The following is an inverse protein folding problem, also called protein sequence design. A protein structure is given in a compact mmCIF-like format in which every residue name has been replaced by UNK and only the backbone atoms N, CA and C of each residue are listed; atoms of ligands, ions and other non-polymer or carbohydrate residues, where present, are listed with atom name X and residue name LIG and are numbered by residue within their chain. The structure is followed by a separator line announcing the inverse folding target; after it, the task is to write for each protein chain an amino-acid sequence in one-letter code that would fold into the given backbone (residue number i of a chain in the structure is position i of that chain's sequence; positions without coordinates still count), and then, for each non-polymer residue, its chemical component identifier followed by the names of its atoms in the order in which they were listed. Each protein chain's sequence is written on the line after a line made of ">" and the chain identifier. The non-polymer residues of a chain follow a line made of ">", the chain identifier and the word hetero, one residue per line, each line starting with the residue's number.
data_IF_072762999598
#
_entry.id   IF_072762999598
#
_cell.length_a   1.000
_cell.length_b   1.000
_cell.length_c   1.000
_cell.angle_alpha   90.00
_cell.angle_beta   90.00
_cell.angle_gamma   90.00
#
_symmetry.space_group_name_H-M   'P 1'
#
loop_
_entity.id
_entity.type
_entity.pdbx_description
1 polymer ?
#
# COMPACT_ATOMS: atom_id res chain seq x y z
N UNK A 1 -1.72 -32.94 -0.06
CA UNK A 1 -1.51 -31.74 -1.06
C UNK A 1 -0.37 -31.85 -1.34
N UNK A 2 -0.29 -31.32 -2.49
CA UNK A 2 1.23 -30.95 -3.25
C UNK A 2 1.55 -29.44 -2.56
N UNK A 3 2.07 -29.53 -1.34
CA UNK A 3 2.97 -28.84 -1.02
C UNK A 3 3.71 -27.82 -2.04
N UNK A 4 3.70 -27.52 -3.25
CA UNK A 4 4.49 -26.65 -4.04
C UNK A 4 4.74 -25.25 -3.73
N UNK A 5 5.89 -24.83 -3.73
CA UNK A 5 5.53 -23.57 -2.91
C UNK A 5 5.25 -22.44 -3.98
N UNK A 6 4.83 -21.54 -3.66
CA UNK A 6 4.53 -20.73 -4.76
C UNK A 6 4.94 -19.99 -5.77
N UNK A 7 4.99 -20.29 -7.24
CA UNK A 7 5.31 -19.53 -8.08
C UNK A 7 5.32 -18.29 -8.55
N UNK A 8 6.94 -17.82 -8.97
CA UNK A 8 6.71 -16.18 -9.84
C UNK A 8 7.43 -16.84 -10.82
N UNK A 9 6.56 -16.74 -12.18
CA UNK A 9 7.15 -17.27 -13.54
C UNK A 9 7.80 -16.39 -13.96
N UNK A 10 9.59 -15.91 -14.35
CA UNK A 10 9.85 -14.76 -15.43
C UNK A 10 9.88 -15.23 -17.06
N UNK A 11 9.28 -16.66 -17.07
CA UNK A 11 9.05 -16.55 -18.59
C UNK A 11 7.79 -15.79 -18.63
N UNK A 12 6.93 -15.58 -17.98
CA UNK A 12 5.26 -14.82 -18.31
C UNK A 12 5.20 -13.71 -17.84
N UNK A 13 6.57 -13.06 -16.81
CA UNK A 13 6.71 -11.60 -15.96
C UNK A 13 7.41 -10.95 -16.07
N UNK A 14 7.51 -9.96 -16.98
CA UNK A 14 8.68 -9.08 -17.08
C UNK A 14 8.53 -8.11 -15.76
N UNK A 15 7.83 -7.96 -15.42
CA UNK A 15 7.82 -6.59 -14.16
C UNK A 15 7.03 -7.16 -12.47
N UNK A 16 7.51 -6.65 -11.59
CA UNK A 16 6.97 -7.05 -10.44
C UNK A 16 6.36 -5.72 -9.84
N UNK A 17 5.22 -5.11 -9.47
CA UNK A 17 4.89 -4.00 -9.03
C UNK A 17 4.22 -4.40 -7.57
N UNK A 18 5.03 -4.01 -6.60
CA UNK A 18 4.52 -3.99 -5.15
C UNK A 18 3.91 -2.94 -4.59
N UNK A 19 2.86 -3.32 -3.25
CA UNK A 19 2.74 -2.41 -2.44
C UNK A 19 3.92 -1.89 -1.40
N UNK A 20 4.27 -0.98 -1.23
CA UNK A 20 4.79 -0.66 -0.03
C UNK A 20 5.00 -1.11 1.40
N UNK A 21 3.77 -0.74 1.93
CA UNK A 21 3.74 -0.49 3.35
C UNK A 21 3.41 -2.31 3.61
N UNK A 22 3.84 -3.02 4.67
CA UNK A 22 3.17 -4.46 4.61
C UNK A 22 3.34 -5.50 3.69
N UNK A 23 4.63 -5.04 2.55
CA UNK A 23 4.65 -6.19 1.12
C UNK A 23 6.40 -5.55 1.72
N UNK A 24 6.96 -4.32 0.93
CA UNK A 24 8.49 -4.13 1.34
C UNK A 24 8.73 -3.73 2.65
N UNK A 25 7.91 -2.68 3.13
CA UNK A 25 8.24 -2.35 4.54
C UNK A 25 7.57 -2.31 5.61
N UNK A 26 7.70 -2.58 6.73
CA UNK A 26 7.25 -2.86 8.14
C UNK A 26 6.26 -1.42 8.60
N UNK A 27 5.83 -0.71 7.74
CA UNK A 27 5.12 0.75 8.07
C UNK A 27 3.50 0.51 8.52
N UNK A 28 3.28 -0.47 8.16
CA UNK A 28 1.36 -0.89 8.38
C UNK A 28 0.95 -0.23 9.89
N UNK A 29 1.61 -1.28 10.43
CA UNK A 29 1.70 -0.62 12.08
C UNK A 29 1.67 0.82 12.77
N UNK A 30 3.15 1.46 12.13
CA UNK A 30 3.19 2.60 12.10
C UNK A 30 1.69 3.32 11.26
N UNK A 31 1.90 3.73 10.32
CA UNK A 31 0.47 3.89 9.92
C UNK A 31 -0.97 3.82 11.07
N UNK A 32 -0.74 2.91 11.28
CA UNK A 32 -2.02 2.21 12.00
C UNK A 32 -2.04 3.33 12.98
N UNK A 33 -0.98 3.23 13.95
CA UNK A 33 -1.26 4.23 15.58
C UNK A 33 -1.32 5.39 14.69
N UNK A 34 -0.27 6.27 13.89
CA UNK A 34 -0.77 7.64 13.34
C UNK A 34 -2.23 8.12 12.97
N UNK A 35 -2.58 7.35 12.29
CA UNK A 35 -4.55 7.21 11.98
C UNK A 35 -4.97 7.05 13.27
N UNK A 36 -4.59 6.50 14.48
CA UNK A 36 -5.38 6.27 15.59
C UNK A 36 -5.07 7.63 16.55
N UNK A 37 -3.92 8.30 16.32
CA UNK A 37 -3.84 9.18 17.12
C UNK A 37 -4.55 10.00 16.50
N UNK A 38 -4.60 10.46 15.28
CA UNK A 38 -5.16 11.51 14.80
C UNK A 38 -6.46 11.39 14.96
N UNK A 39 -7.20 10.23 14.54
CA UNK A 39 -8.69 9.95 14.35
C UNK A 39 -8.97 10.56 16.57
N UNK A 40 -8.57 9.92 17.66
CA UNK A 40 -8.71 9.52 18.76
C UNK A 40 -8.33 11.07 19.04
N UNK A 41 -7.64 12.18 18.66
CA UNK A 41 -7.42 13.73 19.25
C UNK A 41 -8.62 14.52 18.62
N UNK A 42 -9.10 13.74 17.29
CA UNK A 42 -10.15 14.70 16.41
C UNK A 42 -11.45 14.14 16.88
N UNK A 43 -12.06 13.05 17.35
CA UNK A 43 -12.99 12.31 18.29
C UNK A 43 -13.06 13.09 19.58
N UNK A 44 -11.83 13.13 20.37
CA UNK A 44 -12.04 13.48 22.02
C UNK A 44 -12.35 15.23 22.06
N UNK A 45 -11.91 16.11 20.60
CA UNK A 45 -12.09 17.24 20.87
C UNK A 45 -13.41 17.60 20.32
N UNK A 46 -14.41 16.89 19.06
CA UNK A 46 -15.69 16.73 19.21
C UNK A 46 -16.52 16.38 19.68
N UNK A 47 -16.39 15.27 20.47
CA UNK A 47 -16.64 14.92 21.82
C UNK A 47 -17.18 15.76 22.86
N UNK A 48 -15.94 16.75 23.25
CA UNK A 48 -16.06 17.55 24.37
C UNK A 48 -17.05 18.53 23.65
N UNK A 49 -17.49 18.98 22.60
CA UNK A 49 -18.02 20.66 21.81
C UNK A 49 -19.19 19.55 21.57
N UNK A 50 -19.43 18.64 21.31
CA UNK A 50 -21.02 18.57 21.39
C UNK A 50 -21.32 17.55 22.46
N UNK A 51 -20.78 17.68 23.97
CA UNK A 51 -20.96 16.66 25.14
C UNK A 51 -21.17 15.84 25.26
N UNK A 52 -20.99 14.93 24.07
CA UNK A 52 -21.09 13.23 24.13
C UNK A 52 -19.41 12.88 24.45
N UNK A 53 -19.61 11.57 24.64
CA UNK A 53 -18.53 10.58 24.54
C UNK A 53 -18.72 9.59 22.96
N UNK A 54 -17.55 9.90 22.04
CA UNK A 54 -17.33 9.53 20.77
C UNK A 54 -16.40 8.23 21.11
N UNK A 55 -16.76 7.21 21.04
CA UNK A 55 -15.85 5.72 20.83
C UNK A 55 -14.74 6.24 20.19
N UNK A 56 -13.10 5.62 20.59
CA UNK A 56 -12.02 5.81 20.24
C UNK A 56 -12.29 4.97 18.95
N UNK A 57 -11.07 5.11 18.01
CA UNK A 57 -10.94 4.40 16.41
C UNK A 57 -10.30 3.16 16.95
N UNK A 58 -10.98 2.12 16.59
CA UNK A 58 -10.21 0.84 16.86
C UNK A 58 -9.39 0.46 15.52
N UNK A 59 -7.79 -0.34 15.82
CA UNK A 59 -6.49 -0.32 14.99
C UNK A 59 -7.07 -1.91 14.19
N UNK A 60 -7.64 -2.92 14.90
CA UNK A 60 -8.26 -3.72 14.88
C UNK A 60 -9.37 -4.22 14.04
N UNK A 61 -10.34 -3.28 14.31
CA UNK A 61 -11.96 -3.42 13.27
C UNK A 61 -11.78 -1.88 12.76
N UNK A 62 -11.71 -0.86 12.93
CA UNK A 62 -12.08 0.38 12.10
C UNK A 62 -10.69 0.80 10.49
N UNK A 63 -9.68 0.56 11.28
CA UNK A 63 -8.34 0.50 10.52
C UNK A 63 -8.45 -0.47 9.21
N UNK A 64 -8.82 -1.33 9.07
CA UNK A 64 -9.14 -2.77 8.29
C UNK A 64 -9.97 -2.61 7.37
N UNK A 65 -11.31 -1.93 8.37
CA UNK A 65 -12.29 -1.44 7.06
C UNK A 65 -12.70 -0.45 6.44
N UNK A 66 -11.52 0.58 6.89
CA UNK A 66 -12.05 1.66 6.72
C UNK A 66 -10.46 2.35 5.82
N UNK A 67 -9.86 2.38 6.30
CA UNK A 67 -8.38 3.32 5.81
C UNK A 67 -7.25 1.87 5.40
N UNK A 68 -7.16 1.18 5.84
CA UNK A 68 -6.50 -0.41 5.26
C UNK A 68 -6.16 0.02 4.03
N UNK A 69 -5.26 -0.30 3.11
CA UNK A 69 -4.82 0.17 1.68
C UNK A 69 -5.40 1.17 0.70
N UNK A 70 -6.40 2.20 0.96
CA UNK A 70 -6.91 3.03 0.76
C UNK A 70 -6.18 4.67 0.84
N UNK A 71 -6.53 5.14 -0.05
CA UNK A 71 -6.29 6.49 -0.22
C UNK A 71 -5.87 7.50 1.16
N UNK A 72 -4.99 8.01 1.62
CA UNK A 72 -5.31 8.82 3.25
C UNK A 72 -6.92 9.68 2.77
N UNK A 73 -7.02 10.27 1.62
CA UNK A 73 -8.63 11.14 1.94
C UNK A 73 -9.49 10.06 1.77
N UNK A 74 -9.67 8.88 1.01
CA UNK A 74 -10.74 8.04 0.97
C UNK A 74 -11.14 7.76 2.00
N UNK A 75 -9.59 7.12 2.97
CA UNK A 75 -9.99 6.04 4.24
C UNK A 75 -10.14 7.44 5.27
N UNK A 76 -10.07 8.21 5.44
CA UNK A 76 -10.24 9.82 6.10
C UNK A 76 -12.18 9.44 6.38
N UNK A 77 -12.29 9.82 4.82
CA UNK A 77 -13.60 9.76 4.70
C UNK A 77 -14.91 8.80 5.23
N UNK A 78 -13.90 7.45 4.89
CA UNK A 78 -14.77 6.25 4.97
C UNK A 78 -15.27 5.91 6.48
N UNK A 79 -14.20 6.70 7.24
CA UNK A 79 -14.16 6.57 8.82
C UNK A 79 -15.29 7.45 9.34
N UNK A 80 -14.82 8.68 9.11
CA UNK A 80 -15.84 9.64 9.50
C UNK A 80 -17.09 9.97 9.20
N UNK A 81 -16.87 8.83 8.03
CA UNK A 81 -19.11 9.50 7.46
C UNK A 81 -19.75 7.81 8.41
N UNK A 82 -18.67 6.98 8.58
CA UNK A 82 -18.73 5.65 9.47
C UNK A 82 -19.85 6.17 11.12
N UNK A 83 -18.31 7.55 11.70
CA UNK A 83 -19.22 8.06 12.91
C UNK A 83 -20.40 9.47 12.48
N UNK A 84 -20.81 9.44 11.63
CA UNK A 84 -21.17 10.68 11.16
C UNK A 84 -21.22 12.33 11.14
N UNK A 85 -19.40 12.36 11.15
CA UNK A 85 -18.82 13.16 11.31
C UNK A 85 -18.09 13.77 9.53
N UNK A 86 -18.62 15.26 9.23
CA UNK A 86 -18.61 15.87 8.19
C UNK A 86 -17.83 17.14 7.95
N UNK A 87 -16.69 16.66 7.80
CA UNK A 87 -16.00 17.95 7.82
C UNK A 87 -15.58 18.61 6.72
N UNK A 88 -15.59 19.43 6.40
CA UNK A 88 -15.05 20.77 5.42
C UNK A 88 -13.83 20.23 4.80
N UNK A 89 -13.71 20.02 3.59
CA UNK A 89 -12.16 20.38 2.68
C UNK A 89 -11.29 21.35 3.32
N UNK A 90 -11.72 22.34 3.94
CA UNK A 90 -10.66 23.14 4.30
C UNK A 90 -11.28 24.15 5.16
N UNK A 91 -10.34 24.29 6.23
CA UNK A 91 -10.74 24.97 7.57
C UNK A 91 -11.22 26.31 7.08
N UNK A 92 -12.24 27.28 7.61
CA UNK A 92 -12.58 28.41 8.04
C UNK A 92 -12.86 29.14 9.32
N UNK A 93 -12.41 30.23 10.29
CA UNK A 93 -12.34 30.36 11.15
C UNK A 93 -12.26 29.65 12.61
N UNK A 94 -11.31 28.95 12.14
CA UNK A 94 -10.79 27.88 13.04
C UNK A 94 -11.70 26.79 13.36
N UNK A 95 -12.24 26.25 12.46
CA UNK A 95 -12.90 24.88 12.02
C UNK A 95 -11.98 23.90 11.48
N UNK A 96 -12.56 22.50 12.49
CA UNK A 96 -11.77 21.70 12.18
C UNK A 96 -11.78 21.23 10.74
N UNK A 97 -10.95 20.50 9.73
CA UNK A 97 -11.27 20.91 8.31
C UNK A 97 -10.56 19.16 8.33
N UNK A 98 -11.13 18.39 7.09
CA UNK A 98 -10.35 17.26 6.51
C UNK A 98 -8.64 17.45 6.45
N UNK A 99 -8.74 18.53 5.55
CA UNK A 99 -6.86 18.43 5.43
C UNK A 99 -5.80 18.89 6.79
N UNK A 100 -6.66 19.53 7.19
CA UNK A 100 -6.05 19.92 9.23
C UNK A 100 -5.82 17.88 9.86
N UNK A 101 -7.28 17.37 9.82
CA UNK A 101 -6.78 15.90 10.20
C UNK A 101 -5.78 14.99 9.66
N UNK A 102 -5.47 15.43 7.96
CA UNK A 102 -4.53 14.41 7.08
C UNK A 102 -3.19 14.93 7.79
N UNK A 103 -2.87 15.94 7.68
CA UNK A 103 -1.34 16.84 8.00
C UNK A 103 -1.49 16.37 9.38
N UNK A 104 -2.03 16.23 10.58
CA UNK A 104 -1.71 15.86 11.88
C UNK A 104 -1.26 14.27 11.12
N UNK A 105 -2.30 13.67 10.66
CA UNK A 105 -1.55 12.25 10.66
C UNK A 105 -0.43 11.81 9.79
N UNK A 106 -0.25 12.91 8.74
CA UNK A 106 1.35 12.79 8.17
C UNK A 106 2.57 13.18 8.97
N UNK A 107 2.21 14.16 10.21
CA UNK A 107 2.88 14.76 10.85
C UNK A 107 3.62 13.42 11.98
N UNK A 108 2.18 12.81 12.44
CA UNK A 108 2.68 11.82 13.63
C UNK A 108 3.47 10.58 12.69
N UNK A 109 2.73 10.06 11.71
CA UNK A 109 3.50 9.10 10.75
C UNK A 109 5.14 9.17 10.43
N UNK A 110 5.38 10.15 10.28
CA UNK A 110 7.09 11.16 9.84
C UNK A 110 7.80 11.21 11.44
N UNK A 111 7.14 11.77 12.40
CA UNK A 111 7.99 11.76 13.75
C UNK A 111 8.05 10.35 13.98
N UNK A 112 7.35 9.46 14.13
CA UNK A 112 7.40 7.56 14.66
C UNK A 112 9.08 7.49 13.52
N UNK A 113 8.62 7.52 11.94
CA UNK A 113 9.40 7.39 10.99
C UNK A 113 11.15 8.27 11.62
N UNK A 114 10.89 8.68 12.02
CA UNK A 114 12.28 9.45 12.83
C UNK A 114 12.56 9.10 13.70
N UNK A 115 11.90 8.78 14.43
CA UNK A 115 12.17 8.07 15.93
C UNK A 115 13.02 6.78 16.25
N UNK A 116 12.17 5.90 15.37
CA UNK A 116 12.30 4.47 14.90
C UNK A 116 12.92 3.88 13.69
N UNK A 117 13.44 4.77 12.22
CA UNK A 117 13.28 4.20 11.38
C UNK A 117 12.44 3.73 10.86
N UNK A 118 12.50 2.86 9.76
CA UNK A 118 11.86 2.07 9.05
C UNK A 118 12.78 0.74 8.81
N UNK A 119 12.09 -0.70 9.18
CA UNK A 119 12.54 -1.80 8.84
C UNK A 119 11.85 -2.51 6.78
N UNK A 120 12.83 -2.77 5.97
CA UNK A 120 12.13 -3.54 5.31
C UNK A 120 11.83 -5.18 5.43
N UNK A 121 10.98 -5.62 4.99
CA UNK A 121 11.03 -7.18 5.62
C UNK A 121 11.98 -7.72 4.46
N UNK A 122 13.17 -8.64 5.10
CA UNK A 122 14.05 -9.42 4.94
C UNK A 122 13.83 -10.53 3.20
N UNK A 123 12.53 -10.73 3.49
CA UNK A 123 12.37 -11.64 2.36
C UNK A 123 12.07 -10.78 1.45
N UNK A 124 11.49 -10.14 1.54
CA UNK A 124 11.19 -8.49 0.55
C UNK A 124 12.33 -8.38 -0.47
N UNK A 125 13.47 -7.63 0.34
CA UNK A 125 14.36 -7.39 0.11
C UNK A 125 15.76 -8.81 -0.71
N UNK A 126 15.20 -9.83 -0.18
CA UNK A 126 15.96 -10.91 -0.87
C UNK A 126 15.69 -11.47 -2.55
N UNK A 127 13.88 -11.23 -2.70
CA UNK A 127 13.17 -11.38 -3.73
C UNK A 127 13.46 -10.01 -4.92
N UNK A 128 14.08 -8.49 -4.33
CA UNK A 128 13.68 -7.63 -5.12
C UNK A 128 15.56 -7.89 -5.44
N UNK A 129 16.65 -8.49 -4.69
CA UNK A 129 17.93 -8.57 -5.26
C UNK A 129 17.62 -9.81 -6.53
N UNK A 130 17.01 -10.43 -6.25
CA UNK A 130 16.88 -11.58 -6.96
C UNK A 130 16.38 -11.16 -8.58
N UNK A 131 14.93 -10.64 -8.13
CA UNK A 131 14.43 -9.88 -9.75
C UNK A 131 15.27 -9.06 -10.37
N UNK A 132 16.34 -8.11 -9.95
CA UNK A 132 17.52 -7.20 -10.33
C UNK A 132 18.49 -8.16 -11.16
N UNK A 133 18.87 -9.67 -10.60
CA UNK A 133 20.04 -10.14 -11.61
C UNK A 133 19.14 -10.71 -12.40
N UNK A 134 17.41 -10.75 -12.65
CA UNK A 134 16.94 -11.45 -13.88
C UNK A 134 16.57 -10.29 -14.60
N UNK A 135 16.84 -8.90 -14.46
CA UNK A 135 16.30 -7.66 -15.31
C UNK A 135 15.47 -7.79 -15.20
N UNK A 136 14.23 -8.11 -14.18
CA UNK A 136 13.03 -7.96 -14.00
C UNK A 136 12.59 -6.58 -13.66
N UNK A 137 11.83 -5.57 -14.00
CA UNK A 137 11.82 -4.33 -13.41
C UNK A 137 11.05 -4.12 -12.32
N UNK A 138 10.65 -3.12 -11.69
CA UNK A 138 10.59 -3.10 -10.15
C UNK A 138 10.05 -1.81 -9.93
N UNK A 139 8.69 -1.79 -9.31
CA UNK A 139 8.23 -0.51 -9.14
C UNK A 139 7.75 -0.58 -7.58
N UNK A 140 7.48 0.24 -7.29
CA UNK A 140 7.42 0.47 -5.47
C UNK A 140 5.94 1.33 -5.69
N UNK A 141 4.70 0.92 -5.37
CA UNK A 141 3.53 1.32 -5.39
C UNK A 141 2.80 1.97 -3.71
N UNK A 142 2.61 2.80 -3.72
CA UNK A 142 1.88 3.32 -2.39
C UNK A 142 0.52 3.92 -1.83
N UNK A 143 -0.78 4.40 -1.27
CA UNK A 143 -1.56 5.25 -1.18
C UNK A 143 -0.91 6.19 -0.67
N UNK A 144 -0.26 6.19 -0.08
CA UNK A 144 0.37 7.29 1.67
C UNK A 144 1.42 8.14 0.13
N UNK A 145 1.63 9.40 0.80
CA UNK A 145 2.60 10.63 -0.28
C UNK A 145 4.22 10.10 0.53
N UNK A 146 4.56 9.27 1.06
CA UNK A 146 5.83 9.36 1.83
C UNK A 146 6.60 7.69 1.20
N UNK A 147 6.25 7.55 0.22
CA UNK A 147 7.08 6.27 -0.93
C UNK A 147 8.40 6.49 -0.52
N UNK A 148 8.52 7.55 -1.32
CA UNK A 148 10.26 7.96 -1.47
C UNK A 148 10.89 7.76 0.39
N UNK A 149 10.39 8.75 1.19
CA UNK A 149 11.42 8.93 2.37
C UNK A 149 11.17 7.40 3.10
N UNK A 150 9.93 6.77 3.24
CA UNK A 150 10.00 5.49 4.01
C UNK A 150 11.25 4.53 3.07
N UNK A 151 10.95 4.19 1.71
CA UNK A 151 11.98 3.57 0.89
C UNK A 151 13.40 3.63 1.11
N UNK A 152 14.10 5.54 1.46
CA UNK A 152 15.00 5.75 1.51
C UNK A 152 15.73 5.33 3.38
N UNK A 153 14.60 5.38 3.71
CA UNK A 153 14.60 4.97 5.67
C UNK A 153 14.83 3.75 5.46
N UNK A 154 14.14 2.75 4.93
CA UNK A 154 14.63 1.44 4.71
C UNK A 154 15.76 0.64 4.23
N UNK A 155 16.55 2.01 3.21
CA UNK A 155 17.53 1.51 2.34
C UNK A 155 17.33 0.62 1.20
N UNK A 156 15.98 1.05 0.65
CA UNK A 156 16.05 -0.38 -0.34
C UNK A 156 15.36 1.07 -2.01
N UNK A 157 15.49 2.22 -1.63
CA UNK A 157 15.12 3.12 -2.60
C UNK A 157 15.97 2.82 -3.88
N UNK A 158 16.84 2.24 -4.14
CA UNK A 158 17.67 1.91 -5.47
C UNK A 158 17.63 0.42 -5.89
N UNK A 159 16.49 -0.09 -5.30
CA UNK A 159 16.28 -1.72 -6.13
C UNK A 159 15.17 -1.25 -6.48
N UNK A 160 14.52 -0.41 -6.71
CA UNK A 160 13.08 -0.09 -7.30
C UNK A 160 13.58 0.90 -8.73
N UNK A 161 13.08 0.08 -10.15
CA UNK A 161 12.93 1.30 -10.55
C UNK A 161 12.01 2.08 -11.16
N UNK A 162 10.78 2.10 -10.73
CA UNK A 162 10.12 3.19 -10.75
C UNK A 162 9.06 3.28 -9.33
N UNK A 163 8.79 4.14 -9.11
CA UNK A 163 7.89 4.90 -7.49
C UNK A 163 6.40 5.76 -8.10
N UNK A 164 5.33 4.87 -7.13
CA UNK A 164 4.33 5.82 -7.66
C UNK A 164 3.13 5.55 -6.21
N UNK A 165 2.90 6.95 -5.92
CA UNK A 165 2.58 7.19 -4.37
C UNK A 165 1.10 8.08 -4.64
N UNK A 166 1.17 8.55 -3.39
CA UNK A 166 -0.07 9.59 -3.26
C UNK A 166 0.07 11.01 -3.66
N UNK A 167 1.29 11.36 -3.86
CA UNK A 167 1.48 12.75 -4.57
C UNK A 167 1.07 12.45 -6.25
N UNK A 168 1.50 11.31 -6.97
CA UNK A 168 1.79 10.96 -8.14
C UNK A 168 0.04 10.84 -8.30
N UNK A 169 -0.90 10.21 -7.55
CA UNK A 169 -2.43 10.72 -7.23
C UNK A 169 -2.99 11.71 -7.35
N UNK A 170 -2.38 12.73 -6.77
CA UNK A 170 -2.85 13.61 -6.53
C UNK A 170 -2.89 15.08 -8.34
N UNK A 171 -1.23 14.62 -8.11
CA UNK A 171 -0.54 15.26 -9.87
C UNK A 171 -1.29 14.88 -10.27
N UNK A 172 -1.88 13.57 -10.75
CA UNK A 172 -1.96 12.68 -12.47
C UNK A 172 -4.16 12.61 -12.20
N UNK A 173 -4.38 13.02 -11.12
CA UNK A 173 -5.95 12.79 -10.57
C UNK A 173 -6.20 10.91 -11.06
N UNK A 174 -5.28 10.73 -10.05
CA UNK A 174 -5.10 8.83 -9.60
C UNK A 174 -6.56 8.46 -8.56
N UNK A 175 -7.28 7.61 -9.25
CA UNK A 175 -8.53 7.14 -8.42
C UNK A 175 -7.70 6.30 -7.35
N UNK A 176 -8.03 6.33 -6.14
CA UNK A 176 -7.77 5.09 -5.46
C UNK A 176 -7.96 3.39 -4.97
N UNK A 177 -7.29 2.53 -4.42
CA UNK A 177 -8.12 1.44 -4.45
C UNK A 177 -9.19 1.48 -4.22
N UNK A 178 -10.28 0.31 -4.14
CA UNK A 178 -10.49 -0.59 -5.73
C UNK A 178 -9.77 0.04 -6.77
N UNK A 179 -9.61 0.82 -7.48
CA UNK A 179 -9.33 1.65 -8.53
C UNK A 179 -7.86 1.14 -8.86
N UNK A 180 -7.81 0.22 -10.14
CA UNK A 180 -6.05 -0.06 -10.63
C UNK A 180 -5.14 1.13 -10.96
N UNK A 181 -5.80 2.34 -10.90
CA UNK A 181 -5.34 3.59 -11.40
C UNK A 181 -3.24 3.87 -10.83
N UNK A 182 -3.41 3.45 -9.52
CA UNK A 182 -1.72 3.79 -9.30
C UNK A 182 -0.73 2.85 -9.46
N UNK A 183 -1.59 1.03 -9.78
CA UNK A 183 -0.93 0.05 -10.38
C UNK A 183 -0.56 0.24 -11.59
N UNK A 184 -1.90 0.60 -12.79
CA UNK A 184 -1.79 1.12 -13.45
C UNK A 184 -0.75 2.04 -14.13
N UNK A 185 -0.49 2.92 -13.45
CA UNK A 185 0.67 3.97 -13.82
C UNK A 185 2.32 3.37 -13.39
N UNK A 186 2.20 2.42 -12.44
CA UNK A 186 3.24 1.82 -12.00
C UNK A 186 3.98 0.78 -13.33
N UNK A 187 3.22 0.37 -13.84
CA UNK A 187 3.50 -0.67 -14.80
C UNK A 187 3.64 0.08 -16.21
N UNK A 188 2.99 1.14 -16.52
CA UNK A 188 3.32 2.19 -17.67
C UNK A 188 4.63 2.71 -17.33
N UNK A 189 5.06 3.29 -16.48
CA UNK A 189 6.23 3.76 -16.01
C UNK A 189 7.44 2.66 -16.18
N UNK A 190 7.16 1.28 -15.88
CA UNK A 190 8.04 0.41 -16.41
C UNK A 190 8.00 0.13 -17.72
N UNK A 191 7.12 0.39 -18.54
CA UNK A 191 6.69 0.06 -19.80
C UNK A 191 6.37 -1.17 -20.00
N UNK A 192 5.82 -2.20 -19.47
CA UNK A 192 5.45 -3.49 -19.31
C UNK A 192 3.97 -3.24 -18.68
N UNK A 193 3.26 -3.77 -20.27
CA UNK A 193 1.93 -4.34 -20.12
C UNK A 193 1.41 -4.84 -18.64
N UNK A 194 -0.07 -4.40 -18.11
CA UNK A 194 -0.39 -5.34 -16.54
C UNK A 194 -0.38 -6.84 -16.82
N UNK A 195 -0.58 -7.47 -17.97
CA UNK A 195 -0.73 -8.93 -18.10
C UNK A 195 0.86 -9.46 -18.34
N UNK A 196 1.74 -8.50 -18.37
CA UNK A 196 3.11 -9.29 -18.14
C UNK A 196 3.50 -8.63 -16.40
N UNK A 197 2.55 -8.27 -16.13
CA UNK A 197 3.51 -7.77 -14.68
C UNK A 197 2.85 -8.79 -13.08
N UNK A 198 3.67 -8.90 -12.65
CA UNK A 198 2.74 -9.91 -11.55
C UNK A 198 2.54 -8.48 -10.10
N UNK A 199 1.75 -8.50 -9.42
CA UNK A 199 0.82 -7.58 -8.53
C UNK A 199 1.21 -7.98 -6.93
N UNK A 200 2.32 -7.32 -6.21
CA UNK A 200 2.10 -7.75 -4.60
C UNK A 200 2.23 -6.85 -4.13
N UNK A 201 0.43 -7.51 -2.96
CA UNK A 201 -0.11 -7.07 -2.14
C UNK A 201 -0.46 -7.31 -0.70
N UNK A 202 -1.04 -6.58 0.71
CA UNK A 202 -1.01 -7.04 1.81
C UNK A 202 -2.52 -7.14 2.08
N UNK A 203 -2.98 -5.50 0.92
CA UNK A 203 -4.68 -5.55 1.90
C UNK A 203 -5.35 -5.75 0.49
N UNK A 204 -6.78 -5.88 1.09
CA UNK A 204 -8.33 -6.80 0.58
C UNK A 204 -8.32 -5.35 -0.83
N UNK A 205 -8.56 -4.63 -0.37
CA UNK A 205 -8.76 -3.19 -1.80
C UNK A 205 -7.29 -2.96 -2.78
N UNK A 206 -6.26 -3.23 -2.19
CA UNK A 206 -5.09 -3.72 -3.10
C UNK A 206 -5.58 -4.92 -4.23
N UNK A 207 -5.86 -6.28 -3.73
CA UNK A 207 -5.87 -7.41 -4.63
C UNK A 207 -7.11 -7.28 -5.48
N UNK A 208 -8.07 -6.55 -5.04
CA UNK A 208 -9.21 -6.45 -6.25
C UNK A 208 -8.56 -5.38 -7.34
N UNK A 209 -8.05 -4.41 -6.61
CA UNK A 209 -7.44 -3.60 -7.95
C UNK A 209 -6.61 -4.13 -8.79
N UNK A 210 -5.07 -4.59 -8.15
CA UNK A 210 -4.96 -5.47 -9.39
C UNK A 210 -5.38 -6.72 -9.88
N UNK A 211 -6.44 -7.55 -9.32
CA UNK A 211 -7.23 -7.97 -10.37
C UNK A 211 -8.48 -7.59 -11.21
N UNK A 212 -8.47 -6.47 -11.15
CA UNK A 212 -9.78 -5.47 -11.91
C UNK A 212 -8.62 -4.61 -13.02
N UNK A 213 -7.33 -4.72 -12.76
CA UNK A 213 -6.39 -3.65 -13.29
C UNK A 213 -5.70 -4.94 -14.19
N UNK A 214 -6.05 -6.50 -14.54
CA UNK A 214 -5.60 -7.16 -15.78
C UNK A 214 -4.35 -7.74 -15.09
N UNK A 215 -3.61 -7.63 -14.11
CA UNK A 215 -2.34 -7.76 -13.77
C UNK A 215 -2.11 -9.62 -13.65
N UNK A 216 -1.37 -9.76 -14.47
CA UNK A 216 -1.05 -11.26 -15.19
C UNK A 216 -0.78 -12.47 -13.68
N UNK A 217 -0.20 -11.78 -12.44
CA UNK A 217 -0.21 -12.73 -11.39
C UNK A 217 -0.71 -11.57 -10.32
N UNK A 218 -1.49 -12.19 -9.49
CA UNK A 218 -1.76 -10.70 -8.64
C UNK A 218 -1.15 -12.40 -7.08
N UNK A 219 -0.65 -11.48 -6.15
CA UNK A 219 -0.21 -12.29 -5.56
C UNK A 219 -0.08 -11.72 -3.66
N UNK A 220 -1.23 -12.04 -3.40
CA UNK A 220 -1.30 -11.82 -1.97
C UNK A 220 -0.46 -12.16 -0.30
N UNK A 221 -0.28 -11.19 -0.11
CA UNK A 221 0.98 -11.25 1.61
C UNK A 221 0.31 -11.31 2.61
N UNK A 222 -0.62 -12.38 3.59
CA UNK A 222 -0.98 -12.84 4.72
C UNK A 222 -0.32 -12.91 5.53
N UNK A 223 0.35 -11.96 6.09
CA UNK A 223 1.52 -12.21 7.70
C UNK A 223 0.87 -12.78 8.15
N UNK A 224 -0.28 -12.56 8.76
CA UNK A 224 -0.82 -12.92 9.94
C UNK A 224 -1.98 -14.20 9.63
N UNK A 225 -1.78 -14.91 8.74
CA UNK A 225 -2.73 -15.62 8.41
C UNK A 225 -4.14 -15.92 8.46
N UNK A 226 -4.91 -14.63 8.47
CA UNK A 226 -6.14 -14.01 8.95
C UNK A 226 -7.17 -14.36 6.95
N UNK A 227 -6.67 -13.45 6.26
CA UNK A 227 -6.96 -12.87 5.36
C UNK A 227 -7.05 -13.84 3.94
N UNK A 228 -6.39 -14.90 4.10
CA UNK A 228 -6.27 -15.85 2.66
C UNK A 228 -7.52 -16.12 1.79
N UNK A 229 -8.52 -16.38 2.52
CA UNK A 229 -10.15 -17.04 1.55
C UNK A 229 -10.59 -15.92 1.35
N UNK A 230 -10.47 -14.86 1.81
CA UNK A 230 -11.04 -12.95 1.65
C UNK A 230 -10.27 -12.27 0.26
N UNK A 231 -8.94 -12.15 0.44
CA UNK A 231 -7.88 -12.21 -0.84
C UNK A 231 -8.24 -13.13 -2.12
N UNK A 232 -8.20 -14.91 -1.90
CA UNK A 232 -8.44 -15.56 -3.04
C UNK A 232 -10.07 -15.30 -3.79
N UNK A 233 -10.66 -14.72 -2.72
CA UNK A 233 -12.05 -13.79 -3.16
C UNK A 233 -12.15 -12.70 -4.14
N UNK A 234 -11.51 -11.67 -3.71
CA UNK A 234 -11.61 -10.64 -4.67
C UNK A 234 -9.93 -10.91 -5.68
N UNK A 235 -9.69 -12.03 -6.04
CA UNK A 235 -8.64 -12.17 -7.14
C UNK A 235 -7.48 -12.44 -6.68
N UNK A 236 -6.89 -12.68 -5.64
CA UNK A 236 -5.54 -13.17 -5.83
C UNK A 236 -5.62 -14.42 -6.60
N UNK A 237 -4.43 -14.40 -7.25
CA UNK A 237 -4.08 -15.57 -8.01
C UNK A 237 -3.90 -16.86 -6.88
N UNK A 238 -2.45 -16.07 -6.08
CA UNK A 238 -1.33 -16.96 -4.76
C UNK A 238 -2.10 -16.24 -3.45
N UNK A 239 -1.39 -16.57 -2.80
CA UNK A 239 -0.89 -15.95 -1.49
C UNK A 239 -0.36 -16.82 -0.57
N UNK A 240 0.41 -15.90 -0.37
CA UNK A 240 1.15 -16.53 1.13
C UNK A 240 1.68 -15.54 1.99
N UNK A 241 2.38 -16.29 3.35
CA UNK A 241 2.31 -15.62 4.40
C UNK A 241 4.00 -14.58 4.69
N UNK A 242 4.49 -15.13 3.61
CA UNK A 242 5.91 -14.31 3.71
C UNK A 242 6.58 -14.47 2.14
N UNK A 243 7.33 -13.53 1.54
CA UNK A 243 7.51 -13.67 0.11
C UNK A 243 8.55 -14.88 0.08
N UNK A 244 9.36 -15.10 0.87
CA UNK A 244 10.15 -16.54 1.42
C UNK A 244 9.56 -17.71 0.79
N UNK A 245 8.14 -17.69 0.80
CA UNK A 245 7.58 -18.69 0.32
C UNK A 245 7.60 -18.68 -1.22
N UNK A 246 7.75 -17.80 -1.93
CA UNK A 246 8.10 -17.38 -3.51
C UNK A 246 9.29 -18.36 -3.54
N UNK A 247 9.14 -18.93 -4.84
CA UNK A 247 10.04 -19.54 -5.86
C UNK A 247 10.09 -18.57 -6.95
N UNK A 248 11.21 -17.73 -7.46
CA UNK A 248 11.40 -17.30 -8.48
C UNK A 248 11.57 -18.62 -9.38
N UNK A 249 11.00 -18.81 -10.92
CA UNK A 249 11.76 -19.94 -12.14
C UNK A 249 11.68 -18.85 -13.01
N UNK A 250 12.19 -19.44 -13.84
CA UNK A 250 12.34 -19.03 -15.54
C UNK A 250 13.47 -18.01 -15.71
N UNK A 251 13.28 -17.27 -17.33
CA UNK A 251 13.80 -15.65 -17.34
C UNK A 251 13.10 -15.29 -18.22
N UNK A 252 12.64 -14.02 -18.98
CA UNK A 252 12.71 -13.61 -20.01
C UNK A 252 14.07 -12.74 -20.77
N UNK A 253 14.14 -12.53 -22.17
CA UNK A 253 15.49 -12.62 -22.78
C UNK A 253 15.30 -10.94 -22.39
N UNK A 254 14.63 -10.35 -21.44
CA UNK A 254 15.63 -9.23 -21.07
C UNK A 254 15.96 -7.75 -21.88
N UNK A 255 14.82 -7.82 -23.07
CA UNK A 255 14.63 -6.39 -23.66
C UNK A 255 13.70 -5.78 -23.02
N UNK A 256 14.37 -4.87 -22.23
CA UNK A 256 13.84 -3.98 -21.67
C UNK A 256 15.11 -3.00 -22.10
N UNK A 257 14.35 -1.94 -22.81
CA UNK A 257 14.89 -0.65 -23.68
C UNK A 257 14.85 0.07 -22.27
N UNK A 258 16.29 0.92 -21.76
CA UNK A 258 16.12 2.08 -20.92
C UNK A 258 15.29 2.71 -20.92
N UNK A 259 14.43 2.58 -20.24
CA UNK A 259 14.02 4.26 -19.78
C UNK A 259 14.62 5.61 -19.53
N UNK A 260 14.24 6.50 -20.85
CA UNK A 260 15.47 7.83 -21.33
C UNK A 260 15.02 8.36 -20.24
#
# INVERSE_FOLDING_TARGET
>A
MPTGRATLDLGAIDAVVLDTDGVITDTARTHAAAWKRAFDELLREQGRRDSVRLPPFDVEADYVRFVDGRSREDGARAFLDSRGIVLPRQGRNGTEALESLLDRKTRYFLDEVRAHGVQAFPSTVALLHELRRHRTGIAAVSASRNCGPVLRAAGVDDLVDARVDGLDSQRLGLAGKPDPALFLEAAQRLGVPPGRCALIEDALVGIEAGHRGGFGTVIGVDRHGRIRQDMMGRGAHVVVRDLADLTVIGSHDGTRHPVV
#
